data_IF_295997307177
#
_entry.id   IF_295997307177
#
_cell.length_a   1.000
_cell.length_b   1.000
_cell.length_c   1.000
_cell.angle_alpha   90.00
_cell.angle_beta   90.00
_cell.angle_gamma   90.00
#
_symmetry.space_group_name_H-M   'P 1'
#
loop_
_entity.id
_entity.type
_entity.pdbx_description
1 polymer ?
#
# COMPACT_ATOMS: atom_id res chain seq x y z
N UNK A 1 -27.69 2.71 5.84
CA UNK A 1 -26.39 1.61 6.00
C UNK A 1 -25.33 1.96 6.17
N UNK A 2 -25.03 3.02 4.78
CA UNK A 2 -23.83 3.76 4.93
C UNK A 2 -22.92 4.40 5.91
N UNK A 3 -23.73 5.27 6.68
CA UNK A 3 -23.09 5.82 7.69
C UNK A 3 -22.72 5.47 8.41
N UNK A 4 -23.26 4.15 9.20
CA UNK A 4 -22.54 3.00 10.52
C UNK A 4 -20.81 2.37 9.54
N UNK A 5 -20.71 2.53 8.36
CA UNK A 5 -19.64 1.89 7.88
C UNK A 5 -18.32 3.19 8.16
N UNK A 6 -18.68 4.52 7.45
CA UNK A 6 -17.48 5.28 7.96
C UNK A 6 -17.41 5.44 9.47
N UNK A 7 -18.37 5.52 10.22
CA UNK A 7 -18.24 5.57 11.87
C UNK A 7 -17.26 4.25 12.26
N UNK A 8 -16.96 3.55 11.85
CA UNK A 8 -16.33 2.21 12.61
C UNK A 8 -14.74 2.09 11.66
N UNK A 9 -14.87 2.28 10.23
CA UNK A 9 -13.50 2.63 9.81
C UNK A 9 -12.51 3.50 10.24
N UNK A 10 -13.07 4.60 10.76
CA UNK A 10 -12.10 6.00 11.38
C UNK A 10 -11.34 5.68 12.42
N UNK A 11 -11.63 4.91 14.08
CA UNK A 11 -10.96 4.54 14.84
C UNK A 11 -9.99 3.76 14.70
N UNK A 12 -10.50 2.40 13.48
CA UNK A 12 -9.34 1.31 12.69
C UNK A 12 -8.19 2.43 11.95
N UNK A 13 -8.42 3.57 11.55
CA UNK A 13 -7.21 3.91 10.58
C UNK A 13 -6.63 4.99 11.36
N UNK A 14 -7.12 5.42 12.63
CA UNK A 14 -6.35 6.08 13.72
C UNK A 14 -5.10 4.81 14.41
N UNK A 15 -5.99 3.94 15.31
CA UNK A 15 -5.74 3.01 15.49
C UNK A 15 -4.04 2.71 14.88
N UNK A 16 -4.43 2.24 13.48
CA UNK A 16 -3.39 1.92 12.42
C UNK A 16 -2.20 2.85 12.30
N UNK A 17 -2.23 4.35 12.37
CA UNK A 17 -1.69 5.48 12.32
C UNK A 17 -0.57 5.28 13.37
N UNK A 18 -1.14 5.04 15.10
CA UNK A 18 -0.65 4.70 16.32
C UNK A 18 0.54 3.74 15.72
N UNK A 19 -0.06 2.26 15.65
CA UNK A 19 0.89 1.70 15.50
C UNK A 19 1.95 1.44 14.38
N UNK A 20 1.65 2.70 13.48
CA UNK A 20 2.95 2.65 12.58
C UNK A 20 3.67 3.69 12.89
N UNK A 21 3.32 4.51 13.64
CA UNK A 21 4.58 5.32 14.58
C UNK A 21 5.38 4.68 15.23
N UNK A 22 5.33 3.67 15.53
CA UNK A 22 5.64 2.84 17.33
C UNK A 22 6.19 2.04 15.90
N UNK A 23 6.34 1.24 15.15
CA UNK A 23 7.20 0.68 14.12
C UNK A 23 8.07 1.35 13.12
N UNK A 24 7.77 2.49 12.70
CA UNK A 24 8.44 3.41 11.74
C UNK A 24 8.59 4.49 12.30
N UNK A 25 9.96 4.42 12.52
CA UNK A 25 10.75 5.76 13.04
C UNK A 25 10.49 7.02 12.36
N UNK A 26 10.37 8.49 12.27
CA UNK A 26 9.76 9.66 11.42
C UNK A 26 11.33 9.92 10.69
N UNK A 27 10.53 9.96 9.99
CA UNK A 27 11.47 10.72 8.60
C UNK A 27 12.02 9.68 7.86
N UNK A 28 11.76 8.62 7.55
CA UNK A 28 12.33 7.37 7.01
C UNK A 28 11.33 7.19 5.77
N UNK A 29 12.04 6.96 4.09
CA UNK A 29 10.71 6.23 3.62
C UNK A 29 11.12 4.43 3.58
N UNK A 30 9.51 4.23 3.25
CA UNK A 30 9.31 2.87 3.81
C UNK A 30 9.71 1.86 1.63
N UNK A 31 10.01 0.95 2.29
CA UNK A 31 10.41 -0.27 0.60
C UNK A 31 9.40 -1.13 1.01
N UNK A 32 8.24 -0.72 0.29
CA UNK A 32 7.17 -1.92 0.68
C UNK A 32 7.12 -3.00 -0.38
N UNK A 33 7.35 -4.21 -0.26
CA UNK A 33 7.21 -5.23 -0.85
C UNK A 33 5.44 -5.72 -1.18
N UNK A 34 5.53 -5.48 -2.57
CA UNK A 34 4.23 -5.94 -3.23
C UNK A 34 4.46 -6.71 -4.15
N UNK A 35 2.69 -8.14 -4.03
CA UNK A 35 2.77 -9.10 -4.50
C UNK A 35 1.85 -9.47 -5.72
N UNK A 36 1.16 -8.02 -5.66
CA UNK A 36 -0.23 -7.85 -6.22
C UNK A 36 -1.63 -8.46 -5.70
N UNK A 37 -1.07 -9.14 -4.63
CA UNK A 37 -2.79 -9.58 -3.44
C UNK A 37 -3.41 -8.19 -2.91
N UNK A 38 -4.40 -8.65 -2.57
CA UNK A 38 -5.60 -7.22 -1.55
C UNK A 38 -4.29 -6.54 -0.71
N UNK A 39 -3.97 -7.77 0.30
CA UNK A 39 -3.28 -7.73 1.64
C UNK A 39 -1.99 -6.14 1.11
N UNK A 40 -1.34 -6.76 0.32
CA UNK A 40 -0.59 -5.80 -0.29
C UNK A 40 -0.80 -4.14 -0.84
N UNK A 41 -2.21 -4.90 -1.56
CA UNK A 41 -2.51 -3.23 -2.31
C UNK A 41 -3.06 -2.26 -1.14
N UNK A 42 -4.05 -2.72 0.00
CA UNK A 42 -4.24 -2.44 0.87
C UNK A 42 -3.47 -2.01 1.71
N UNK A 43 -2.60 -2.31 2.30
CA UNK A 43 -1.25 -1.62 2.78
C UNK A 43 -0.66 -0.65 2.22
N UNK A 44 -0.49 -0.68 0.93
CA UNK A 44 0.37 0.51 0.34
C UNK A 44 -0.65 1.64 0.31
N UNK A 45 -2.15 1.44 0.35
CA UNK A 45 -2.93 2.60 -0.03
C UNK A 45 -3.19 3.15 1.61
N UNK A 46 -3.67 2.56 2.59
CA UNK A 46 -3.17 2.89 3.98
C UNK A 46 -1.90 3.63 4.21
N UNK A 47 -0.77 3.56 3.67
CA UNK A 47 0.89 3.90 3.95
C UNK A 47 0.22 5.25 2.99
N UNK A 48 0.44 5.30 1.99
CA UNK A 48 -0.23 6.46 1.35
C UNK A 48 -1.01 7.61 1.82
N UNK A 49 -2.34 6.87 1.81
CA UNK A 49 -3.34 7.93 3.04
C UNK A 49 -2.70 8.79 4.50
N UNK A 50 -1.80 8.08 4.57
CA UNK A 50 -0.95 8.50 6.68
C UNK A 50 -0.22 9.00 5.81
N UNK A 51 0.05 9.89 4.62
CA UNK A 51 1.41 10.49 4.23
C UNK A 51 2.43 9.92 4.42
N UNK A 52 2.73 8.91 4.32
CA UNK A 52 3.89 7.39 4.91
C UNK A 52 5.17 7.78 3.05
N UNK A 53 6.13 8.39 3.06
CA UNK A 53 6.68 8.19 2.13
C UNK A 53 7.35 6.72 1.65
N UNK A 54 6.51 5.88 0.53
CA UNK A 54 6.56 4.90 0.18
C UNK A 54 7.08 4.44 -1.28
N UNK A 55 7.88 3.72 -1.33
CA UNK A 55 8.33 3.22 -2.49
C UNK A 55 8.21 1.23 -2.91
N UNK A 56 7.51 0.79 -3.81
CA UNK A 56 7.27 -0.36 -3.84
C UNK A 56 8.07 -0.88 -5.17
N UNK A 57 8.19 -2.19 -3.73
CA UNK A 57 9.25 -3.37 -4.41
C UNK A 57 8.51 -4.77 -5.07
N UNK A 58 8.57 -4.77 -6.50
CA UNK A 58 7.76 -6.03 -6.41
C UNK A 58 9.03 -7.30 -7.29
N UNK A 59 8.82 -8.15 -6.93
CA UNK A 59 9.69 -9.20 -7.20
C UNK A 59 8.98 -10.51 -8.12
N UNK A 60 9.17 -10.84 -9.42
CA UNK A 60 8.45 -11.37 -10.45
C UNK A 60 9.51 -13.19 -10.66
N UNK A 61 9.14 -13.56 -9.83
CA UNK A 61 9.64 -15.38 -9.83
C UNK A 61 9.90 -15.83 -10.97
N UNK A 62 9.08 -15.06 -12.16
CA UNK A 62 8.99 -15.56 -12.97
C UNK A 62 8.57 -17.44 -13.37
N UNK A 63 8.10 -17.68 -12.49
CA UNK A 63 7.47 -18.87 -12.21
C UNK A 63 6.35 -19.24 -13.21
N UNK A 64 5.43 -18.09 -13.60
CA UNK A 64 4.43 -18.09 -14.28
C UNK A 64 4.45 -18.21 -16.16
N UNK A 65 5.75 -18.05 -16.47
CA UNK A 65 6.35 -17.62 -17.96
C UNK A 65 5.48 -16.25 -18.28
N UNK A 66 4.79 -16.28 -19.65
CA UNK A 66 4.07 -15.23 -20.57
C UNK A 66 3.44 -14.44 -19.42
N UNK A 67 2.21 -15.20 -18.66
CA UNK A 67 1.29 -14.63 -17.49
C UNK A 67 1.74 -13.26 -16.61
N UNK A 68 2.82 -13.12 -16.57
CA UNK A 68 2.96 -12.13 -15.89
C UNK A 68 2.20 -10.84 -15.88
N UNK A 69 2.00 -10.53 -16.92
CA UNK A 69 1.11 -8.93 -17.56
C UNK A 69 0.05 -8.01 -16.35
N UNK A 70 -0.63 -8.58 -15.72
CA UNK A 70 -1.53 -8.48 -14.23
C UNK A 70 -0.43 -7.17 -13.38
N UNK A 71 0.33 -7.36 -13.74
CA UNK A 71 1.05 -6.46 -12.00
C UNK A 71 1.40 -5.16 -12.79
N UNK A 72 1.60 -4.91 -14.10
CA UNK A 72 1.59 -3.69 -15.18
C UNK A 72 0.47 -2.51 -15.06
N UNK A 73 -0.49 -2.77 -14.45
CA UNK A 73 -1.34 -2.14 -14.27
C UNK A 73 -1.28 -1.17 -13.49
N UNK A 74 -0.83 -2.25 -12.14
CA UNK A 74 -1.26 -1.82 -11.12
C UNK A 74 0.52 -0.41 -10.41
N UNK A 75 0.91 -0.87 -11.38
CA UNK A 75 2.34 0.51 -11.22
C UNK A 75 1.86 1.55 -11.81
N UNK A 76 1.52 0.97 -13.24
CA UNK A 76 1.44 2.58 -13.84
C UNK A 76 -0.08 3.44 -13.60
N UNK A 77 -0.67 2.65 -12.18
CA UNK A 77 -1.67 3.48 -11.79
C UNK A 77 -1.23 3.58 -10.40
N UNK A 78 -0.30 3.69 -9.58
CA UNK A 78 0.13 3.71 -8.86
C UNK A 78 1.51 5.03 -8.97
N UNK A 79 2.19 5.12 -10.24
CA UNK A 79 2.56 5.93 -10.97
C UNK A 79 2.03 7.75 -10.99
N UNK A 80 0.50 7.30 -11.35
CA UNK A 80 -0.70 8.41 -11.70
C UNK A 80 -0.84 9.16 -10.66
N UNK A 81 -0.84 8.07 -9.32
CA UNK A 81 -1.28 8.87 -7.64
C UNK A 81 -0.09 9.62 -6.90
N UNK A 82 1.18 9.70 -7.42
CA UNK A 82 1.88 10.35 -7.13
C UNK A 82 2.99 9.65 -6.10
N UNK A 83 2.97 8.21 -6.26
CA UNK A 83 3.98 7.62 -5.58
C UNK A 83 5.33 7.56 -6.47
N UNK A 84 6.57 7.30 -5.79
CA UNK A 84 8.04 7.17 -6.22
C UNK A 84 7.86 5.34 -5.99
N UNK A 85 8.31 5.22 -7.72
CA UNK A 85 8.71 3.64 -8.03
C UNK A 85 10.21 3.58 -8.24
#
# INVERSE_FOLDING_TARGET
MIIKTYRLVHPLFATFQQELQALLPAGHSVLLAISGGVDSVVLAHLLKTAKVPVTLAHVNFQLRGKKAFGMKNLFDNWRRIGACL
#
